data_IF_643495569150
#
_entry.id   IF_643495569150
#
_cell.length_a   1.000
_cell.length_b   1.000
_cell.length_c   1.000
_cell.angle_alpha   90.00
_cell.angle_beta   90.00
_cell.angle_gamma   90.00
#
_symmetry.space_group_name_H-M   'P 1'
#
loop_
_entity.id
_entity.type
_entity.pdbx_description
1 polymer ?
#
# COMPACT_ATOMS: atom_id res chain seq x y z
N UNK A 1 19.70 5.77 17.48
CA UNK A 1 18.39 5.88 16.85
C UNK A 1 17.28 5.27 16.57
N UNK A 2 16.38 4.64 17.25
CA UNK A 2 15.89 3.38 16.78
C UNK A 2 14.40 3.31 16.80
N UNK A 3 13.61 4.58 17.52
CA UNK A 3 12.38 4.76 18.05
C UNK A 3 11.82 5.50 16.77
N UNK A 4 12.21 6.18 15.66
CA UNK A 4 11.69 7.00 14.64
C UNK A 4 11.86 6.19 13.62
N UNK A 5 12.75 5.03 13.28
CA UNK A 5 12.55 4.03 12.31
C UNK A 5 11.42 3.12 12.81
N UNK A 6 11.38 2.48 14.27
CA UNK A 6 10.43 1.99 14.29
C UNK A 6 9.11 2.53 14.11
N UNK A 7 8.73 3.67 14.71
CA UNK A 7 7.62 4.38 14.52
C UNK A 7 6.79 4.80 12.43
N UNK A 8 8.19 4.82 11.77
CA UNK A 8 7.99 4.64 10.77
C UNK A 8 8.19 3.34 10.34
N UNK A 9 8.01 2.10 10.97
CA UNK A 9 7.74 0.78 10.47
C UNK A 9 6.19 0.94 10.47
N UNK A 10 5.47 1.02 11.71
CA UNK A 10 4.51 1.01 12.06
C UNK A 10 3.54 1.81 10.75
N UNK A 11 4.12 3.40 10.70
CA UNK A 11 3.53 3.80 9.78
C UNK A 11 3.35 3.20 8.13
N UNK A 12 4.35 2.73 7.82
CA UNK A 12 4.62 1.67 6.51
C UNK A 12 3.31 0.44 6.54
N UNK A 13 3.03 -0.19 7.86
CA UNK A 13 2.48 -1.57 7.93
C UNK A 13 1.08 -0.82 7.77
N UNK A 14 0.71 0.43 8.43
CA UNK A 14 -0.82 0.33 8.20
C UNK A 14 -1.08 1.25 7.15
N UNK A 15 -0.25 2.00 6.22
CA UNK A 15 -0.01 3.00 5.16
C UNK A 15 -0.65 2.00 3.95
N UNK A 16 0.14 0.25 4.42
CA UNK A 16 -0.01 -0.66 2.58
C UNK A 16 -1.41 -1.27 2.44
N UNK A 17 -2.43 -1.21 3.49
CA UNK A 17 -3.75 -2.15 3.72
C UNK A 17 -4.86 -0.69 3.79
N UNK A 18 -4.14 0.53 4.33
CA UNK A 18 -5.03 1.58 3.72
C UNK A 18 -5.05 2.16 2.31
N UNK A 19 -4.07 1.85 1.77
CA UNK A 19 -4.01 2.99 0.05
C UNK A 19 -4.79 1.26 -0.60
N UNK A 20 -4.77 0.25 -0.36
CA UNK A 20 -4.94 -0.66 -1.33
C UNK A 20 -6.30 -0.33 -0.87
N UNK A 21 -7.17 -0.62 0.47
CA UNK A 21 -8.87 0.36 0.77
C UNK A 21 -9.14 0.92 -0.61
N UNK A 22 -8.68 2.70 -0.04
CA UNK A 22 -8.93 3.84 -0.97
C UNK A 22 -9.23 3.17 -2.19
N UNK A 23 -7.81 2.78 -2.89
CA UNK A 23 -7.86 2.57 -4.57
C UNK A 23 -9.32 1.44 -4.56
N UNK A 24 -9.21 0.44 -4.19
CA UNK A 24 -10.81 -0.63 -4.59
C UNK A 24 -11.91 0.82 -4.43
N UNK A 25 -12.06 1.47 -2.77
CA UNK A 25 -13.02 1.99 -3.35
C UNK A 25 -13.11 2.89 -4.12
N UNK A 26 -12.22 3.63 -4.71
CA UNK A 26 -12.06 4.56 -5.24
C UNK A 26 -12.40 3.95 -6.69
N UNK A 27 -11.70 2.93 -7.46
CA UNK A 27 -12.03 2.04 -8.47
C UNK A 27 -13.28 1.58 -8.98
N UNK A 28 -14.06 1.17 -7.56
CA UNK A 28 -15.56 0.82 -7.91
C UNK A 28 -16.55 1.81 -7.84
N UNK A 29 -16.52 3.10 -7.08
CA UNK A 29 -17.07 4.23 -7.80
C UNK A 29 -17.18 4.89 -8.74
N UNK A 30 -15.26 4.84 -9.81
CA UNK A 30 -15.32 5.25 -10.72
C UNK A 30 -15.86 4.23 -12.09
N UNK A 31 -15.86 2.94 -11.75
CA UNK A 31 -16.42 1.89 -12.78
C UNK A 31 -17.87 2.03 -12.61
N UNK A 32 -18.05 2.37 -11.24
CA UNK A 32 -20.06 2.29 -11.07
C UNK A 32 -20.58 3.97 -11.94
N UNK A 33 -19.95 4.71 -11.91
CA UNK A 33 -20.11 5.93 -12.51
C UNK A 33 -19.84 5.83 -14.34
N UNK A 34 -18.78 5.44 -14.40
CA UNK A 34 -18.80 5.32 -15.66
C UNK A 34 -17.80 4.12 -16.26
N UNK A 35 -19.13 2.99 -16.52
CA UNK A 35 -18.93 1.72 -16.93
C UNK A 35 -18.97 1.50 -18.41
N UNK A 36 -17.58 2.24 -18.78
CA UNK A 36 -17.04 2.08 -20.00
C UNK A 36 -15.87 0.99 -19.94
N UNK A 37 -15.63 0.42 -20.97
CA UNK A 37 -14.26 -0.69 -20.85
C UNK A 37 -12.86 -0.10 -20.11
N UNK A 38 -13.02 1.02 -21.02
CA UNK A 38 -11.57 2.14 -20.85
C UNK A 38 -11.24 1.58 -19.50
N UNK A 39 -12.48 2.42 -18.53
CA UNK A 39 -12.60 2.87 -16.77
C UNK A 39 -12.23 1.91 -16.28
N UNK A 40 -12.73 0.56 -16.92
CA UNK A 40 -12.64 -0.95 -16.21
C UNK A 40 -11.37 -1.20 -16.35
N UNK A 41 -10.72 -1.54 -17.21
CA UNK A 41 -9.51 -1.66 -17.68
C UNK A 41 -8.49 -0.99 -16.43
N UNK A 42 -8.73 0.58 -17.00
CA UNK A 42 -7.38 0.98 -16.25
C UNK A 42 -7.82 0.93 -14.95
N UNK A 43 -8.57 0.79 -13.77
CA UNK A 43 -9.13 0.66 -12.52
C UNK A 43 -8.38 -0.94 -11.78
N UNK A 44 -8.74 -1.87 -12.93
CA UNK A 44 -8.12 -2.95 -12.60
C UNK A 44 -7.17 -3.33 -12.57
N UNK A 45 -6.18 -2.58 -14.11
CA UNK A 45 -5.05 -2.76 -13.77
C UNK A 45 -4.33 -1.91 -12.60
N UNK A 46 -4.74 -0.66 -11.98
CA UNK A 46 -4.41 0.05 -11.31
C UNK A 46 -4.04 -0.73 -9.57
N UNK A 47 -5.64 -1.71 -9.52
CA UNK A 47 -5.30 -3.08 -8.47
C UNK A 47 -4.15 -3.69 -8.30
N UNK A 48 -4.68 -4.51 -9.44
CA UNK A 48 -3.47 -5.33 -9.76
C UNK A 48 -2.03 -5.36 -9.80
N UNK A 49 -1.61 -3.96 -10.10
CA UNK A 49 -0.22 -3.16 -9.57
C UNK A 49 0.39 -2.73 -8.49
N UNK A 50 -0.41 -2.31 -7.72
CA UNK A 50 -0.75 -1.51 -6.74
C UNK A 50 -0.80 -2.76 -5.63
N UNK A 51 -1.42 -4.02 -5.64
CA UNK A 51 -1.24 -4.67 -4.50
C UNK A 51 0.00 -5.02 -4.20
N UNK A 52 0.48 -5.89 -5.25
CA UNK A 52 1.91 -6.29 -4.83
C UNK A 52 2.98 -5.27 -4.34
N UNK A 53 2.53 -4.18 -4.66
CA UNK A 53 3.53 -2.70 -4.19
C UNK A 53 3.40 -2.88 -2.49
N UNK A 54 1.84 -2.50 -2.13
CA UNK A 54 1.46 -2.57 -1.02
C UNK A 54 1.93 -3.69 -0.19
N UNK A 55 1.99 -4.68 -0.71
CA UNK A 55 2.62 -6.19 0.23
C UNK A 55 3.54 -5.77 0.60
N UNK A 56 4.71 -5.79 -0.57
CA UNK A 56 6.54 -5.16 0.01
C UNK A 56 6.79 -3.87 0.59
N UNK A 57 5.76 -2.93 0.42
CA UNK A 57 5.68 -1.90 1.23
C UNK A 57 4.90 -2.18 3.19
N UNK A 58 3.79 -2.97 3.57
CA UNK A 58 3.84 -4.27 4.77
C UNK A 58 4.94 -4.75 5.07
N UNK A 59 5.45 -5.28 4.26
CA UNK A 59 6.95 -6.31 4.69
C UNK A 59 7.69 -5.35 4.97
N UNK A 60 7.98 -4.30 4.16
CA UNK A 60 9.44 -3.43 4.38
C UNK A 60 9.08 -2.92 6.19
N UNK A 61 7.65 -1.96 6.14
CA UNK A 61 6.89 -1.70 7.50
C UNK A 61 7.45 -2.82 8.66
N UNK A 62 6.98 -3.64 8.09
CA UNK A 62 7.44 -5.16 9.42
C UNK A 62 8.42 -5.33 10.01
N UNK A 63 9.46 -5.34 8.88
CA UNK A 63 10.90 -5.51 9.08
C UNK A 63 11.88 -3.90 10.24
N UNK A 64 11.21 -2.59 9.60
CA UNK A 64 11.64 -1.89 10.54
C UNK A 64 11.12 -1.91 11.24
N UNK A 65 10.17 -2.32 11.42
CA UNK A 65 9.55 -2.29 13.27
C UNK A 65 10.07 -3.37 13.86
N UNK A 66 10.62 -4.64 13.14
CA UNK A 66 11.57 -5.42 14.46
C UNK A 66 13.17 -4.99 14.35
N UNK A 67 13.30 -3.60 13.67
CA UNK A 67 14.52 -3.40 13.85
C UNK A 67 15.85 -4.27 12.72
N UNK A 68 15.52 -4.67 12.20
CA UNK A 68 16.06 -5.65 11.11
C UNK A 68 16.96 -4.60 10.25
N UNK A 69 16.30 -2.91 10.26
CA UNK A 69 17.41 -2.70 9.89
C UNK A 69 18.11 -1.37 10.61
N UNK A 70 18.37 -1.85 12.12
CA UNK A 70 18.82 -0.90 13.06
C UNK A 70 20.60 -1.33 12.28
N UNK A 71 20.90 -2.19 11.79
CA UNK A 71 22.14 -2.25 11.46
C UNK A 71 23.16 -1.20 10.87
N UNK A 72 24.12 -0.63 11.61
CA UNK A 72 24.92 0.68 11.15
C UNK A 72 24.72 2.08 12.01
N UNK A 73 24.76 1.83 13.04
CA UNK A 73 25.04 2.95 13.90
C UNK A 73 25.83 2.47 15.10
#
# INVERSE_FOLDING_TARGET
>A
MNQLRRIAGIIWILLGPAAIYFLIKTAAAEIAQKPDTSTIIQWSVFVVVFVPIAVGLVIFGYYAFRGEYDAND
#
